data_IF_555326282419
#
_entry.id   IF_555326282419
#
_cell.length_a   1.000
_cell.length_b   1.000
_cell.length_c   1.000
_cell.angle_alpha   90.00
_cell.angle_beta   90.00
_cell.angle_gamma   90.00
#
_symmetry.space_group_name_H-M   'P 1'
#
loop_
_entity.id
_entity.type
_entity.pdbx_description
1 polymer ?
#
# COMPACT_ATOMS: atom_id res chain seq x y z
N UNK A 1 -22.22 28.86 -9.63
CA UNK A 1 -20.61 28.91 -9.78
C UNK A 1 -20.29 28.22 -8.49
N UNK A 2 -19.06 27.29 -8.08
CA UNK A 2 -19.07 26.44 -6.65
C UNK A 2 -18.05 27.74 -6.45
N UNK A 3 -18.17 27.54 -4.65
CA UNK A 3 -17.34 28.53 -3.56
C UNK A 3 -16.47 27.53 -3.25
N UNK A 4 -15.38 28.33 -2.94
CA UNK A 4 -13.75 27.89 -2.32
C UNK A 4 -14.09 27.11 -1.28
N UNK A 5 -15.00 27.57 -0.06
CA UNK A 5 -15.93 26.60 0.96
C UNK A 5 -15.80 25.38 0.51
N UNK A 6 -16.79 25.04 -0.46
CA UNK A 6 -17.27 23.51 -0.77
C UNK A 6 -16.52 22.79 -1.87
N UNK A 7 -15.28 23.33 -1.98
CA UNK A 7 -14.29 22.80 -2.85
C UNK A 7 -13.38 22.27 -1.33
N UNK A 8 -12.90 23.14 -0.35
CA UNK A 8 -12.78 22.70 1.24
C UNK A 8 -13.11 21.80 1.91
N UNK A 9 -14.37 22.04 1.83
CA UNK A 9 -15.10 21.05 2.40
C UNK A 9 -15.08 19.51 1.44
N UNK A 10 -15.29 19.57 0.25
CA UNK A 10 -14.82 18.81 -0.64
C UNK A 10 -13.46 17.80 -0.17
N UNK A 11 -12.53 18.43 -0.11
CA UNK A 11 -11.05 18.01 0.47
C UNK A 11 -11.25 17.47 1.58
N UNK A 12 -11.67 17.95 2.46
CA UNK A 12 -12.34 17.23 3.87
C UNK A 12 -12.68 15.97 3.72
N UNK A 13 -13.74 15.88 3.14
CA UNK A 13 -14.32 14.49 2.81
C UNK A 13 -13.43 13.85 1.93
N UNK A 14 -12.65 13.92 0.73
CA UNK A 14 -12.07 12.90 0.03
C UNK A 14 -10.74 12.74 1.20
N UNK A 15 -10.12 13.23 2.36
CA UNK A 15 -9.18 12.93 3.01
C UNK A 15 -9.99 11.92 3.83
N UNK A 16 -10.73 12.23 4.82
CA UNK A 16 -11.71 11.18 5.77
C UNK A 16 -11.87 9.87 4.85
N UNK A 17 -12.06 10.20 3.36
CA UNK A 17 -12.66 8.52 2.88
C UNK A 17 -11.25 7.94 3.03
N UNK A 18 -9.89 8.50 2.47
CA UNK A 18 -8.81 8.47 2.41
C UNK A 18 -8.31 7.47 3.54
N UNK A 19 -8.33 8.17 4.83
CA UNK A 19 -7.76 7.76 6.15
C UNK A 19 -8.59 6.79 6.37
N UNK A 20 -10.33 6.48 5.92
CA UNK A 20 -10.61 5.13 6.41
C UNK A 20 -10.53 4.04 5.28
N UNK A 21 -10.13 4.31 4.64
CA UNK A 21 -9.40 2.89 3.66
C UNK A 21 -8.10 2.89 4.15
N UNK A 22 -7.18 3.26 4.30
CA UNK A 22 -6.09 3.13 5.63
C UNK A 22 -6.16 2.30 6.77
N UNK A 23 -6.79 2.74 7.40
CA UNK A 23 -7.42 2.21 8.66
C UNK A 23 -8.02 1.14 8.63
N UNK A 24 -8.84 0.71 7.61
CA UNK A 24 -9.03 -0.58 7.09
C UNK A 24 -7.97 -1.48 6.82
N UNK A 25 -7.11 -0.66 5.54
CA UNK A 25 -6.05 -2.13 5.52
C UNK A 25 -4.70 -2.30 6.37
N UNK A 26 -4.76 -0.87 7.42
CA UNK A 26 -4.35 -1.95 8.47
C UNK A 26 -4.72 -2.97 9.49
N UNK A 27 -6.07 -2.83 9.60
CA UNK A 27 -6.70 -3.70 10.81
C UNK A 27 -6.99 -5.08 10.04
N UNK A 28 -6.45 -5.18 8.83
CA UNK A 28 -6.34 -6.53 8.24
C UNK A 28 -5.52 -7.27 6.91
N UNK A 29 -4.54 -7.02 7.01
CA UNK A 29 -3.62 -7.29 5.97
C UNK A 29 -3.58 -8.59 5.97
N UNK A 30 -3.51 -9.52 6.75
CA UNK A 30 -2.95 -10.98 6.56
C UNK A 30 -4.42 -12.05 6.22
N UNK A 31 -5.62 -11.01 6.10
CA UNK A 31 -6.76 -12.49 5.44
C UNK A 31 -7.59 -11.64 4.14
N UNK A 32 -6.54 -10.53 3.55
CA UNK A 32 -7.48 -9.76 2.78
C UNK A 32 -7.17 -10.85 0.92
N UNK A 33 -8.13 -11.50 0.35
CA UNK A 33 -7.61 -12.36 -0.71
C UNK A 33 -6.89 -11.16 -1.88
N UNK A 34 -6.35 -11.74 -2.61
CA UNK A 34 -5.66 -11.31 -3.45
C UNK A 34 -6.55 -9.82 -4.68
N UNK A 35 -8.23 -10.40 -4.91
CA UNK A 35 -8.62 -9.51 -5.26
C UNK A 35 -9.48 -8.77 -4.68
N UNK A 36 -9.02 -8.94 -3.38
CA UNK A 36 -9.96 -7.78 -2.36
C UNK A 36 -8.83 -6.74 -2.38
N UNK A 37 -7.29 -6.99 -2.26
CA UNK A 37 -6.38 -6.18 -2.63
C UNK A 37 -6.62 -5.42 -3.76
N UNK A 38 -6.42 -6.06 -4.98
CA UNK A 38 -6.59 -5.46 -6.19
C UNK A 38 -7.71 -4.37 -6.17
N UNK A 39 -8.94 -4.14 -5.72
CA UNK A 39 -10.27 -3.22 -5.76
C UNK A 39 -10.09 -2.51 -4.78
N UNK A 40 -9.39 -2.37 -3.76
CA UNK A 40 -8.60 -2.10 -2.33
C UNK A 40 -7.62 -0.90 -3.52
N UNK A 41 -7.15 -1.27 -4.37
CA UNK A 41 -6.12 -0.27 -4.55
C UNK A 41 -6.55 0.17 -5.77
N UNK A 42 -7.34 -0.38 -6.49
CA UNK A 42 -7.88 0.19 -7.81
C UNK A 42 -9.14 1.54 -7.01
N UNK A 43 -9.67 1.69 -5.58
CA UNK A 43 -10.35 2.53 -4.85
C UNK A 43 -9.19 3.39 -4.58
N UNK A 44 -8.07 2.95 -4.33
CA UNK A 44 -7.73 4.09 -3.33
C UNK A 44 -6.92 5.19 -4.75
N UNK A 45 -6.44 4.38 -5.70
CA UNK A 45 -5.92 5.40 -7.15
C UNK A 45 -7.17 6.43 -7.40
N UNK A 46 -8.63 6.03 -7.66
CA UNK A 46 -9.48 6.89 -8.00
C UNK A 46 -9.89 7.81 -6.92
N UNK A 47 -9.62 7.15 -5.12
CA UNK A 47 -9.97 8.46 -4.80
C UNK A 47 -8.83 9.49 -4.42
N UNK A 48 -6.98 9.09 -4.79
CA UNK A 48 -5.86 9.95 -5.14
C UNK A 48 -6.01 10.83 -6.14
N UNK A 49 -6.59 10.30 -7.22
CA UNK A 49 -6.65 11.54 -8.17
C UNK A 49 -7.60 12.23 -8.35
N UNK A 50 -8.98 11.91 -7.56
CA UNK A 50 -9.95 13.00 -6.76
C UNK A 50 -9.38 13.93 -5.82
N UNK A 51 -8.68 13.79 -5.15
CA UNK A 51 -7.95 14.38 -4.42
C UNK A 51 -7.35 15.49 -5.08
N UNK A 52 -6.17 14.95 -5.95
CA UNK A 52 -5.44 15.50 -6.52
C UNK A 52 -5.60 16.67 -7.53
N UNK A 53 -7.52 16.17 -8.13
CA UNK A 53 -8.23 17.14 -8.76
C UNK A 53 -8.29 18.37 -8.25
N UNK A 54 -9.35 17.83 -7.22
CA UNK A 54 -9.44 18.97 -6.65
C UNK A 54 -8.68 19.86 -5.65
N UNK A 55 -7.61 19.55 -5.06
CA UNK A 55 -6.34 20.34 -4.81
C UNK A 55 -5.85 21.34 -5.73
N UNK A 56 -6.05 21.00 -7.46
CA UNK A 56 -5.35 21.87 -8.32
C UNK A 56 -6.55 22.84 -8.33
N UNK A 57 -8.04 22.53 -8.12
CA UNK A 57 -9.22 23.53 -8.02
C UNK A 57 -8.40 24.51 -6.84
N UNK A 58 -8.56 23.69 -5.30
CA UNK A 58 -8.75 24.45 -4.40
C UNK A 58 -7.50 25.60 -4.69
N UNK A 59 -6.11 25.20 -4.68
CA UNK A 59 -5.18 26.00 -5.17
C UNK A 59 -5.14 27.21 -6.47
N UNK A 60 -6.20 27.27 -7.12
CA UNK A 60 -6.63 28.38 -8.01
C UNK A 60 -7.38 29.18 -7.21
N UNK A 61 -8.42 28.84 -6.31
CA UNK A 61 -8.95 29.75 -5.72
C UNK A 61 -9.03 30.11 -4.35
N UNK A 62 -8.41 29.23 -3.90
CA UNK A 62 -7.60 30.18 -2.58
C UNK A 62 -6.37 31.16 -2.98
N UNK A 63 -6.04 31.73 -4.14
CA UNK A 63 -5.64 32.77 -3.75
C UNK A 63 -6.63 34.00 -4.10
N UNK A 64 -7.64 33.73 -4.34
CA UNK A 64 -8.86 34.73 -4.49
C UNK A 64 -9.89 34.72 -2.87
N UNK A 65 -9.42 33.72 -1.88
CA UNK A 65 -9.86 34.14 -0.47
C UNK A 65 -9.97 35.68 0.12
N UNK A 66 -11.21 36.17 0.46
CA UNK A 66 -10.84 36.60 1.37
C UNK A 66 -10.47 36.06 3.19
N UNK A 67 -9.10 36.31 3.48
CA UNK A 67 -8.97 35.22 4.67
C UNK A 67 -9.49 35.74 6.22
N UNK A 68 -10.82 36.92 5.94
CA UNK A 68 -11.97 36.93 7.48
C UNK A 68 -12.38 35.82 7.57
N UNK A 69 -12.81 35.30 6.65
CA UNK A 69 -14.25 34.11 6.87
C UNK A 69 -13.76 33.14 7.96
N UNK A 70 -14.03 33.13 9.07
CA UNK A 70 -14.04 32.13 10.31
C UNK A 70 -14.25 30.87 9.55
N UNK A 71 -15.43 30.42 9.11
CA UNK A 71 -15.45 28.95 8.78
C UNK A 71 -15.02 28.53 7.60
N UNK A 72 -13.68 29.36 7.24
CA UNK A 72 -13.47 28.74 5.76
C UNK A 72 -11.46 28.39 6.30
N UNK A 73 -11.09 29.41 7.31
CA UNK A 73 -9.84 29.35 8.39
C UNK A 73 -10.19 27.90 9.42
N UNK A 74 -11.35 27.40 9.52
CA UNK A 74 -11.72 26.24 10.49
C UNK A 74 -11.84 25.07 9.23
N UNK A 75 -12.35 25.23 7.90
CA UNK A 75 -11.90 24.23 7.23
C UNK A 75 -10.31 23.88 6.61
N UNK A 76 -9.61 24.77 6.86
CA UNK A 76 -8.28 25.00 6.47
C UNK A 76 -7.69 23.88 7.61
N UNK A 77 -7.75 24.37 8.80
CA UNK A 77 -7.31 23.52 9.82
C UNK A 77 -8.14 22.43 9.91
N UNK A 78 -9.04 21.95 9.86
CA UNK A 78 -9.14 20.36 9.36
C UNK A 78 -9.01 20.23 8.35
N UNK A 79 -8.59 20.29 7.42
CA UNK A 79 -7.70 19.58 5.96
C UNK A 79 -6.33 19.45 6.62
N UNK A 80 -5.89 20.30 7.15
CA UNK A 80 -4.22 20.39 7.34
C UNK A 80 -4.30 19.13 8.63
N UNK A 81 -4.94 18.88 9.79
CA UNK A 81 -5.21 18.00 10.01
C UNK A 81 -5.36 16.41 9.86
N UNK A 82 -6.18 16.73 8.81
CA UNK A 82 -6.38 15.23 7.82
C UNK A 82 -5.14 14.55 7.15
N UNK A 83 -4.57 15.79 6.53
CA UNK A 83 -3.34 15.47 5.75
C UNK A 83 -2.27 15.05 6.78
N UNK A 84 -2.08 15.77 7.74
CA UNK A 84 -0.97 15.28 9.19
C UNK A 84 -1.36 13.60 9.47
N UNK A 85 -2.57 13.26 9.79
CA UNK A 85 -3.00 12.56 10.04
C UNK A 85 -3.05 10.88 8.81
N UNK A 86 -3.22 11.37 7.83
CA UNK A 86 -2.90 10.93 6.32
C UNK A 86 -1.51 9.98 6.39
N UNK A 87 -0.24 11.14 6.80
CA UNK A 87 0.97 10.57 6.30
C UNK A 87 1.30 9.99 7.79
N UNK A 88 1.35 10.05 8.66
CA UNK A 88 1.31 9.69 9.86
C UNK A 88 0.81 7.97 9.58
N UNK A 89 -0.71 7.92 9.28
CA UNK A 89 -0.90 6.33 9.04
C UNK A 89 -0.51 5.41 7.95
N UNK A 90 0.02 6.35 6.97
CA UNK A 90 0.47 5.78 5.32
C UNK A 90 1.87 5.52 6.10
N UNK A 91 3.08 6.13 6.91
CA UNK A 91 4.14 5.88 7.55
C UNK A 91 4.13 4.25 8.21
N UNK A 92 2.93 4.21 8.91
CA UNK A 92 2.64 3.42 9.62
C UNK A 92 2.35 2.19 9.10
N UNK A 93 1.67 2.11 8.05
CA UNK A 93 1.14 0.99 7.10
C UNK A 93 2.06 0.46 6.04
N UNK A 94 2.89 1.30 5.62
CA UNK A 94 4.20 1.10 4.81
C UNK A 94 5.02 0.19 5.36
N UNK A 95 5.27 0.45 6.89
CA UNK A 95 6.39 -0.74 7.87
C UNK A 95 5.74 -1.58 7.82
N UNK A 96 4.59 -1.70 8.01
CA UNK A 96 3.87 -3.14 8.29
C UNK A 96 4.27 -3.68 7.04
N UNK A 97 4.06 -3.40 5.99
CA UNK A 97 3.58 -3.77 4.71
C UNK A 97 5.08 -4.77 4.19
N UNK A 98 5.91 -3.58 4.45
CA UNK A 98 7.36 -4.57 4.23
C UNK A 98 8.31 -5.57 5.13
N UNK A 99 7.18 -5.59 6.35
CA UNK A 99 7.46 -6.63 7.38
C UNK A 99 6.91 -7.72 6.97
N UNK A 100 5.73 -7.81 6.78
CA UNK A 100 5.03 -8.58 5.47
C UNK A 100 5.98 -9.24 4.69
N UNK A 101 6.05 -8.32 3.92
CA UNK A 101 7.64 -8.36 2.52
C UNK A 101 8.24 -9.49 3.09
N UNK A 102 8.87 -8.93 3.73
CA UNK A 102 10.16 -9.80 4.28
C UNK A 102 10.11 -10.96 5.04
N UNK A 103 8.52 -10.98 5.45
CA UNK A 103 8.43 -12.90 6.14
C UNK A 103 8.20 -13.30 4.46
N UNK A 104 7.62 -12.52 4.02
CA UNK A 104 7.00 -13.96 2.90
C UNK A 104 8.35 -14.38 2.07
N UNK A 105 8.92 -13.06 1.96
CA UNK A 105 10.17 -13.50 0.94
C UNK A 105 11.10 -14.52 1.91
N UNK A 106 11.14 -14.89 3.15
CA UNK A 106 12.02 -15.54 3.87
C UNK A 106 11.35 -16.55 3.68
N UNK A 107 10.12 -17.19 4.14
CA UNK A 107 9.81 -18.13 3.51
C UNK A 107 9.45 -18.53 2.14
N UNK A 108 9.89 -17.90 1.39
CA UNK A 108 9.91 -18.84 0.16
C UNK A 108 11.54 -18.90 -0.52
N UNK A 109 12.15 -17.95 0.26
CA UNK A 109 13.68 -18.74 0.63
C UNK A 109 14.16 -19.99 1.26
N UNK A 110 13.29 -20.39 2.14
CA UNK A 110 13.19 -21.56 3.03
C UNK A 110 12.53 -22.56 2.27
N UNK A 111 11.52 -22.06 1.43
CA UNK A 111 10.83 -23.60 0.38
C UNK A 111 11.70 -23.60 -0.74
N UNK A 112 12.58 -22.64 -1.25
CA UNK A 112 12.96 -22.75 -2.60
C UNK A 112 14.40 -23.80 -2.10
N UNK A 113 15.15 -22.99 -1.07
CA UNK A 113 16.55 -24.10 -0.66
C UNK A 113 16.09 -25.27 0.11
N UNK A 114 15.18 -25.64 1.14
CA UNK A 114 14.61 -26.58 1.09
C UNK A 114 14.44 -27.80 0.46
N UNK A 115 13.61 -27.10 -0.78
CA UNK A 115 13.45 -28.03 -2.31
C UNK A 115 14.87 -28.57 -2.40
N UNK A 116 15.64 -27.82 -2.64
CA UNK A 116 17.09 -27.98 -3.21
C UNK A 116 18.03 -28.86 -2.49
N UNK A 117 17.47 -28.92 -0.82
CA UNK A 117 18.24 -30.00 -0.01
C UNK A 117 17.42 -31.31 0.12
N UNK A 118 15.98 -31.41 -0.80
CA UNK A 118 15.65 -32.65 -0.72
C UNK A 118 15.73 -33.20 -2.34
N UNK A 119 16.16 -31.82 -3.43
CA UNK A 119 16.78 -32.52 -4.54
C UNK A 119 18.31 -32.91 -4.42
N UNK A 120 18.78 -32.61 -3.48
CA UNK A 120 20.23 -33.27 -2.73
C UNK A 120 20.41 -34.52 -2.37
N UNK A 121 19.30 -34.95 -1.55
CA UNK A 121 19.01 -35.85 -1.30
C UNK A 121 18.39 -37.20 -2.60
N UNK A 122 19.44 -37.09 -3.41
CA UNK A 122 19.21 -38.28 -4.63
C UNK A 122 19.30 -39.80 -3.73
N UNK A 123 18.33 -40.64 -4.05
CA UNK A 123 18.68 -41.99 -3.21
C UNK A 123 19.70 -42.88 -3.92
N UNK A 124 20.32 -43.33 -2.72
CA UNK A 124 21.49 -44.40 -2.71
C UNK A 124 21.38 -44.84 -3.84
N UNK A 125 20.54 -45.04 -4.90
CA UNK A 125 20.48 -46.60 -6.00
C UNK A 125 20.95 -45.14 -7.21
N UNK A 126 21.26 -43.60 -7.18
CA UNK A 126 21.90 -43.27 -8.45
C UNK A 126 22.87 -43.20 -8.52
N UNK A 127 23.72 -43.31 -7.21
CA UNK A 127 25.21 -43.08 -6.94
C UNK A 127 25.55 -44.29 -7.49
N UNK A 128 24.96 -45.75 -7.46
CA UNK A 128 25.97 -46.72 -7.54
C UNK A 128 25.99 -47.11 -9.37
N UNK A 129 25.41 -46.34 -9.75
CA UNK A 129 25.59 -46.80 -11.75
C UNK A 129 26.69 -46.05 -12.38
N UNK A 130 27.20 -45.36 -11.80
CA UNK A 130 28.05 -43.62 -12.83
C UNK A 130 29.66 -44.72 -12.55
N UNK A 131 30.11 -45.77 -12.40
CA UNK A 131 31.27 -46.67 -12.47
C UNK A 131 31.37 -47.39 -13.07
N UNK A 132 31.21 -47.22 -14.53
CA UNK A 132 31.72 -47.84 -15.70
C UNK A 132 33.16 -47.97 -15.22
N UNK A 133 33.04 -49.34 -14.78
CA UNK A 133 34.53 -50.26 -15.39
C UNK A 133 34.76 -50.48 -16.58
N UNK A 134 35.74 -49.06 -17.50
CA UNK A 134 36.17 -49.63 -18.19
C UNK A 134 37.66 -49.94 -18.04
N UNK A 135 38.04 -51.13 -17.68
CA UNK A 135 39.59 -51.47 -18.20
C UNK A 135 39.31 -52.78 -18.05
N UNK A 136 39.58 -53.93 -18.71
CA UNK A 136 39.32 -54.96 -18.95
C UNK A 136 40.00 -55.43 -20.29
N UNK A 137 40.87 -55.92 -20.81
CA UNK A 137 41.66 -55.84 -21.95
C UNK A 137 41.96 -54.90 -23.11
#
# INVERSE_FOLDING_TARGET
MTTCSEHLQKSNELYQQMLHMLKTLRESPETATAQQIEVRYQRFSVLQENIEANDRLLNTTLLELDHRDEHIEQLLHERHALIEELINLNKTVTVQAQAVKSLIGDEIRKATNGHTAIKGYRTPEQQRNSGSFRNAM
#
